data_IF_854427006856
#
_entry.id   IF_854427006856
#
_cell.length_a   1.000
_cell.length_b   1.000
_cell.length_c   1.000
_cell.angle_alpha   90.00
_cell.angle_beta   90.00
_cell.angle_gamma   90.00
#
_symmetry.space_group_name_H-M   'P 1'
#
loop_
_entity.id
_entity.type
_entity.pdbx_description
1 polymer ?
#
# COMPACT_ATOMS: atom_id res chain seq x y z
N UNK A 1 6.68 -1.60 -3.89
CA UNK A 1 6.06 -2.67 -3.36
C UNK A 1 6.78 -3.89 -4.08
N UNK A 2 7.04 -4.89 -3.37
CA UNK A 2 7.72 -6.33 -3.75
C UNK A 2 6.44 -6.65 -5.09
N UNK A 3 5.37 -6.70 -4.84
CA UNK A 3 4.80 -7.27 -5.99
C UNK A 3 4.82 -6.47 -7.23
N UNK A 4 5.57 -5.25 -7.58
CA UNK A 4 6.08 -5.03 -8.80
C UNK A 4 6.83 -5.12 -9.64
N UNK A 5 7.46 -6.14 -8.95
CA UNK A 5 8.98 -6.72 -9.55
C UNK A 5 8.48 -8.37 -10.19
N UNK A 6 7.41 -8.70 -9.66
CA UNK A 6 6.53 -9.48 -10.35
C UNK A 6 5.61 -9.70 -11.93
N UNK A 7 5.56 -10.46 -12.62
CA UNK A 7 4.92 -10.73 -13.40
C UNK A 7 3.44 -10.19 -13.56
N UNK A 8 2.47 -9.86 -14.54
CA UNK A 8 1.52 -9.38 -14.65
C UNK A 8 0.49 -10.28 -13.36
N UNK A 9 0.58 -11.53 -13.86
CA UNK A 9 -0.51 -12.38 -13.30
C UNK A 9 -0.29 -12.69 -11.85
N UNK A 10 0.63 -12.64 -11.48
CA UNK A 10 0.78 -12.47 -10.15
C UNK A 10 -0.13 -10.72 -9.66
N UNK A 11 0.60 -9.88 -9.86
CA UNK A 11 -0.47 -8.52 -9.74
C UNK A 11 -1.64 -9.09 -10.10
N UNK A 12 -2.00 -9.32 -10.92
CA UNK A 12 -3.97 -9.63 -10.38
C UNK A 12 -4.09 -10.53 -9.10
N UNK A 13 -3.64 -11.41 -8.99
CA UNK A 13 -3.71 -12.40 -8.03
C UNK A 13 -3.49 -11.73 -6.77
N UNK A 14 -2.21 -10.94 -6.35
CA UNK A 14 -1.80 -10.49 -4.90
C UNK A 14 -1.54 -8.85 -4.93
N UNK A 15 -2.27 -8.16 -5.84
CA UNK A 15 -1.61 -6.74 -5.73
C UNK A 15 -3.08 -6.52 -4.81
N UNK A 16 -2.82 -5.32 -3.78
CA UNK A 16 -3.31 -5.17 -2.86
C UNK A 16 -4.56 -3.70 -3.35
N UNK A 17 -4.74 -3.42 -4.23
CA UNK A 17 -5.63 -3.04 -4.86
C UNK A 17 -6.75 -3.72 -5.96
N UNK A 18 -6.21 -4.83 -5.61
CA UNK A 18 -7.42 -6.03 -6.28
C UNK A 18 -8.16 -6.63 -4.95
N UNK A 19 -7.21 -6.68 -3.59
CA UNK A 19 -7.35 -7.54 -2.59
C UNK A 19 -8.58 -6.96 -1.99
N UNK A 20 -9.89 -7.01 -1.56
CA UNK A 20 -10.98 -6.68 -0.96
C UNK A 20 -10.66 -6.35 0.79
N UNK A 21 -11.27 -5.11 0.66
CA UNK A 21 -10.93 -4.45 2.30
C UNK A 21 -9.36 -4.28 2.54
N UNK A 22 -8.60 -4.21 1.49
CA UNK A 22 -7.03 -3.66 1.74
C UNK A 22 -7.36 -2.56 1.33
N UNK A 23 -6.10 -1.66 1.78
CA UNK A 23 -6.14 0.03 1.35
C UNK A 23 -4.54 -0.45 0.59
N UNK A 24 -4.11 0.98 0.02
CA UNK A 24 -2.95 0.95 0.07
C UNK A 24 -1.86 1.19 1.50
N UNK A 25 -0.94 0.57 0.73
CA UNK A 25 0.70 0.19 2.04
C UNK A 25 1.47 1.31 1.99
N UNK A 26 2.00 2.01 2.78
CA UNK A 26 2.97 3.17 2.30
C UNK A 26 4.16 2.15 2.10
N UNK A 27 4.34 0.99 2.39
CA UNK A 27 5.41 0.45 1.53
C UNK A 27 7.09 0.92 2.86
N UNK A 28 7.12 1.91 3.23
CA UNK A 28 8.71 2.59 3.86
C UNK A 28 8.38 2.20 5.12
N UNK A 29 7.76 1.10 5.55
CA UNK A 29 7.78 1.19 7.25
C UNK A 29 9.29 0.57 7.43
N UNK A 30 9.89 -0.14 6.50
CA UNK A 30 10.95 -0.53 6.65
C UNK A 30 12.32 0.52 6.83
N UNK A 31 12.23 2.14 6.37
CA UNK A 31 12.93 3.06 6.35
C UNK A 31 12.68 4.05 7.19
N UNK A 32 11.21 4.18 7.67
CA UNK A 32 11.10 4.56 9.35
C UNK A 32 12.39 4.96 10.28
N UNK A 33 12.75 3.43 10.41
CA UNK A 33 13.76 3.52 11.72
C UNK A 33 15.03 3.95 11.18
N UNK A 34 15.56 3.80 10.09
CA UNK A 34 16.93 4.34 9.60
C UNK A 34 17.61 5.92 10.04
N UNK A 35 16.39 6.33 10.11
CA UNK A 35 16.28 8.40 10.95
C UNK A 35 16.92 7.65 12.71
N UNK A 36 16.26 6.76 12.88
CA UNK A 36 16.77 6.61 14.82
C UNK A 36 17.85 5.86 14.63
N UNK A 37 18.21 5.24 13.81
CA UNK A 37 19.26 4.03 13.23
C UNK A 37 20.35 4.48 13.13
N UNK A 38 20.35 5.76 12.31
CA UNK A 38 21.21 6.39 11.95
C UNK A 38 22.19 7.48 13.10
N UNK A 39 21.54 7.86 14.42
CA UNK A 39 21.94 8.35 15.68
C UNK A 39 22.93 7.24 16.34
N UNK A 40 22.81 6.09 16.15
CA UNK A 40 23.72 4.87 16.53
C UNK A 40 25.22 4.83 15.90
N UNK A 41 25.00 5.36 14.89
CA UNK A 41 26.63 5.23 13.87
C UNK A 41 27.71 5.95 14.77
N UNK A 42 27.09 7.23 15.33
CA UNK A 42 28.80 7.78 16.23
C UNK A 42 29.82 6.58 17.11
N UNK A 43 28.40 6.45 17.96
CA UNK A 43 28.70 4.95 19.42
C UNK A 43 29.51 4.04 18.86
N UNK A 44 29.08 3.23 17.67
CA UNK A 44 29.01 2.26 17.15
C UNK A 44 30.23 2.25 15.94
N UNK A 45 30.68 2.97 16.00
CA UNK A 45 31.68 3.35 14.87
C UNK A 45 33.44 3.07 14.97
N UNK A 46 33.18 3.01 16.89
CA UNK A 46 34.64 2.88 17.70
C UNK A 46 34.38 1.14 18.44
N UNK A 47 33.35 0.34 18.18
CA UNK A 47 33.34 -0.40 18.87
C UNK A 47 33.82 -1.65 18.05
N UNK A 48 34.32 -2.68 18.30
CA UNK A 48 34.98 -4.08 17.99
C UNK A 48 33.95 -4.65 16.91
N UNK A 49 33.68 -5.40 16.34
CA UNK A 49 32.89 -6.07 15.57
C UNK A 49 31.79 -6.97 16.25
N UNK A 50 32.30 -7.68 16.77
CA UNK A 50 31.01 -8.41 17.78
C UNK A 50 30.24 -7.53 18.58
N UNK A 51 31.38 -6.77 19.65
CA UNK A 51 30.10 -6.02 20.62
C UNK A 51 29.51 -4.77 19.78
N UNK A 52 29.38 -4.31 18.21
CA UNK A 52 28.90 -3.35 17.81
C UNK A 52 27.49 -4.24 16.86
N UNK A 53 27.83 -5.57 16.46
CA UNK A 53 26.72 -6.44 15.83
C UNK A 53 25.83 -6.35 17.47
N UNK A 54 26.01 -6.93 18.33
CA UNK A 54 25.51 -7.01 19.62
C UNK A 54 25.01 -5.61 20.29
N UNK A 55 25.34 -4.57 20.03
CA UNK A 55 25.13 -3.12 20.44
C UNK A 55 23.97 -2.89 18.95
N UNK A 56 23.73 -2.98 18.00
CA UNK A 56 23.18 -2.51 17.35
C UNK A 56 21.77 -3.79 16.98
N UNK A 57 21.95 -4.91 17.44
CA UNK A 57 20.77 -5.88 17.79
C UNK A 57 19.87 -5.79 18.69
N UNK A 58 20.42 -5.38 20.12
CA UNK A 58 19.82 -4.63 21.15
C UNK A 58 19.07 -3.26 20.64
N UNK A 59 19.67 -2.43 20.36
CA UNK A 59 19.02 -1.09 19.29
C UNK A 59 17.22 -1.72 18.83
N UNK A 60 17.84 -2.48 17.74
CA UNK A 60 16.38 -3.16 16.64
C UNK A 60 15.49 -3.75 17.31
N UNK A 61 16.08 -4.23 18.70
CA UNK A 61 15.05 -5.49 19.94
C UNK A 61 14.55 -4.07 20.43
N UNK A 62 15.09 -3.57 20.64
CA UNK A 62 14.04 -2.42 21.53
C UNK A 62 12.86 -1.50 20.83
N UNK A 63 13.35 -0.99 19.49
CA UNK A 63 12.55 -0.53 18.79
C UNK A 63 11.38 -1.30 17.82
N UNK A 64 11.80 -2.90 17.94
CA UNK A 64 10.71 -3.71 17.81
C UNK A 64 9.60 -3.70 18.91
N UNK A 65 10.31 -3.78 20.06
CA UNK A 65 9.38 -3.87 21.53
C UNK A 65 8.59 -2.66 21.20
N UNK A 66 8.77 -1.68 21.12
CA UNK A 66 8.36 -0.30 21.27
C UNK A 66 7.34 -0.29 19.76
N UNK A 67 7.47 -0.66 18.74
CA UNK A 67 6.66 -0.61 17.81
C UNK A 67 5.52 -1.67 18.35
N UNK A 68 5.20 -2.89 18.84
CA UNK A 68 4.36 -3.40 19.76
C UNK A 68 3.56 -2.81 21.06
N UNK A 69 4.45 -2.24 21.73
CA UNK A 69 3.74 -1.49 22.82
C UNK A 69 2.66 -0.44 22.85
N UNK A 70 3.31 0.49 21.74
CA UNK A 70 2.55 1.52 20.64
C UNK A 70 1.87 1.33 20.06
N UNK A 71 1.41 0.17 19.20
CA UNK A 71 0.75 -0.31 18.40
C UNK A 71 -0.82 0.23 18.20
N UNK A 72 -1.28 0.12 19.63
CA UNK A 72 -2.73 0.38 20.01
C UNK A 72 -3.24 1.97 19.80
N UNK A 73 -2.43 2.40 20.46
CA UNK A 73 -2.53 3.79 20.54
C UNK A 73 -2.11 4.42 18.49
N UNK A 74 -1.49 3.85 17.99
CA UNK A 74 -0.74 4.49 16.58
C UNK A 74 -1.89 3.80 15.79
N UNK A 75 -2.54 3.02 16.03
CA UNK A 75 -4.03 2.27 14.77
C UNK A 75 -5.25 3.16 15.39
N UNK A 76 -5.35 3.35 16.72
CA UNK A 76 -6.69 4.54 17.23
C UNK A 76 -6.23 5.53 16.71
N UNK A 77 -4.92 6.78 16.37
CA UNK A 77 -5.25 7.72 15.46
C UNK A 77 -5.07 7.46 14.42
N UNK A 78 -4.66 6.82 13.32
CA UNK A 78 -4.64 6.31 12.43
C UNK A 78 -6.21 5.67 11.77
N UNK A 79 -6.71 5.40 12.31
CA UNK A 79 -8.35 4.87 12.41
C UNK A 79 -8.84 6.52 12.33
N UNK A 80 -8.88 7.27 13.40
CA UNK A 80 -9.50 8.65 13.43
C UNK A 80 -8.81 9.24 12.29
N UNK A 81 -7.90 9.26 11.71
CA UNK A 81 -7.30 10.10 10.76
C UNK A 81 -8.00 9.64 8.97
N UNK A 82 -8.17 8.29 9.15
CA UNK A 82 -8.76 7.69 8.37
C UNK A 82 -10.34 7.57 7.82
N UNK A 83 -11.31 7.96 9.07
CA UNK A 83 -12.51 8.43 9.17
C UNK A 83 -12.54 9.78 8.60
N UNK A 84 -11.40 10.90 8.98
CA UNK A 84 -11.78 12.24 8.78
C UNK A 84 -11.36 12.16 7.08
N UNK A 85 -10.67 11.42 6.34
CA UNK A 85 -10.40 11.51 4.95
C UNK A 85 -11.06 10.46 4.32
N UNK A 86 -12.16 9.72 4.66
CA UNK A 86 -13.42 9.17 4.21
C UNK A 86 -14.67 10.01 3.80
N UNK A 87 -14.47 10.87 5.22
CA UNK A 87 -15.78 12.00 5.07
C UNK A 87 -14.73 13.10 4.13
N UNK A 88 -14.28 13.34 3.80
CA UNK A 88 -13.24 14.41 3.04
C UNK A 88 -13.32 13.73 1.42
N UNK A 89 -12.95 12.67 1.53
CA UNK A 89 -12.88 11.91 0.10
C UNK A 89 -14.60 11.48 -0.49
N UNK A 90 -15.50 11.32 0.00
CA UNK A 90 -17.22 10.69 -0.06
C UNK A 90 -17.74 11.24 -1.30
N UNK A 91 -17.64 12.82 -1.13
CA UNK A 91 -18.45 13.88 -2.04
C UNK A 91 -17.78 13.48 -3.77
N UNK A 92 -16.62 13.66 -3.45
CA UNK A 92 -15.46 13.59 -4.88
C UNK A 92 -16.15 12.16 -4.98
N UNK A 93 -15.97 10.99 -4.63
CA UNK A 93 -16.30 9.50 -5.19
C UNK A 93 -17.83 9.57 -5.38
N UNK A 94 -18.67 9.93 -4.82
CA UNK A 94 -20.13 10.33 -5.49
C UNK A 94 -20.33 11.11 -6.39
N UNK A 95 -19.57 11.95 -6.46
CA UNK A 95 -19.85 12.91 -7.62
C UNK A 95 -19.31 12.42 -9.13
N UNK A 96 -18.00 11.44 -8.87
CA UNK A 96 -17.54 10.66 -9.95
C UNK A 96 -18.14 9.32 -10.50
N UNK A 97 -19.00 8.53 -9.43
CA UNK A 97 -19.86 7.79 -9.80
C UNK A 97 -20.99 7.80 -10.28
N UNK A 98 -21.70 9.14 -10.45
CA UNK A 98 -22.71 9.90 -11.20
C UNK A 98 -22.36 10.08 -12.62
N UNK A 99 -20.95 9.75 -13.02
CA UNK A 99 -20.56 10.10 -14.67
C UNK A 99 -20.65 8.40 -14.92
N UNK A 100 -20.93 7.49 -14.67
CA UNK A 100 -20.80 6.54 -15.11
C UNK A 100 -22.29 5.54 -14.87
N UNK A 101 -22.63 4.54 -15.95
CA UNK A 101 -24.12 4.18 -16.14
C UNK A 101 -23.98 3.21 -14.67
N UNK A 102 -25.15 2.95 -14.51
CA UNK A 102 -25.19 2.10 -13.66
C UNK A 102 -24.55 0.17 -14.36
N UNK A 103 -25.27 -0.10 -15.49
CA UNK A 103 -24.29 -1.30 -15.93
C UNK A 103 -23.09 -1.29 -15.49
N UNK A 104 -22.50 -0.22 -16.23
CA UNK A 104 -20.56 -0.11 -15.80
C UNK A 104 -20.25 0.03 -14.56
N UNK A 105 -21.46 0.15 -13.37
CA UNK A 105 -21.10 0.58 -11.96
C UNK A 105 -21.02 -1.50 -11.39
N UNK A 106 -21.85 -1.91 -12.18
CA UNK A 106 -22.29 -2.87 -11.63
C UNK A 106 -21.64 -4.51 -11.95
N UNK A 107 -21.10 -4.22 -13.26
CA UNK A 107 -19.38 -4.55 -13.53
C UNK A 107 -18.46 -4.53 -12.81
N UNK A 108 -18.36 -3.41 -12.75
CA UNK A 108 -16.50 -2.97 -11.95
C UNK A 108 -17.13 -3.12 -10.24
N UNK A 109 -17.97 -3.36 -9.57
CA UNK A 109 -18.49 -4.14 -8.28
C UNK A 109 -18.05 -5.63 -8.44
N UNK A 110 -19.08 -6.33 -9.33
CA UNK A 110 -18.40 -7.32 -9.74
C UNK A 110 -17.43 -8.06 -9.65
N UNK A 111 -16.47 -7.55 -10.65
CA UNK A 111 -15.06 -7.75 -10.46
C UNK A 111 -14.04 -7.97 -9.12
N UNK A 112 -14.54 -6.77 -8.21
CA UNK A 112 -14.15 -6.85 -6.58
C UNK A 112 -15.11 -8.23 -5.87
N UNK A 113 -15.85 -8.65 -6.33
CA UNK A 113 -17.05 -9.27 -5.46
C UNK A 113 -16.51 -10.83 -5.85
N UNK A 114 -15.50 -11.13 -7.48
CA UNK A 114 -14.75 -12.36 -7.27
C UNK A 114 -13.83 -12.78 -6.41
N UNK A 115 -13.25 -14.19 -5.97
CA UNK A 115 -12.18 -14.30 -5.49
C UNK A 115 -11.25 -14.13 -5.92
N UNK A 116 -10.36 -13.09 -5.62
CA UNK A 116 -9.40 -13.40 -6.19
C UNK A 116 -8.11 -14.50 -7.05
N UNK A 117 -8.41 -14.39 -8.19
CA UNK A 117 -7.72 -16.28 -8.92
C UNK A 117 -6.89 -16.05 -8.89
N UNK A 118 -7.16 -17.91 -8.87
CA UNK A 118 -5.66 -18.15 -8.25
C UNK A 118 -4.41 -18.94 -9.50
N UNK A 119 -3.03 -18.74 -9.35
CA UNK A 119 -2.59 -18.75 -10.33
C UNK A 119 -2.59 -19.93 -11.50
N UNK A 120 -2.90 -20.65 -10.70
CA UNK A 120 -3.82 -22.01 -11.63
C UNK A 120 -4.91 -21.90 -12.49
N UNK A 121 -5.53 -20.43 -12.35
CA UNK A 121 -6.88 -20.16 -13.54
C UNK A 121 -5.91 -19.68 -14.74
N UNK A 122 -6.47 -20.29 -15.54
CA UNK A 122 -5.65 -19.82 -17.27
C UNK A 122 -6.50 -18.66 -17.85
N UNK A 123 -7.39 -18.33 -17.45
CA UNK A 123 -8.39 -17.14 -17.26
C UNK A 123 -8.11 -15.94 -17.35
N UNK A 124 -7.04 -15.62 -16.12
CA UNK A 124 -6.32 -14.40 -15.57
C UNK A 124 -6.67 -13.38 -16.41
N UNK A 125 -6.93 -12.07 -16.19
CA UNK A 125 -6.78 -11.21 -16.60
C UNK A 125 -6.57 -10.23 -15.99
N UNK A 126 -5.31 -9.32 -16.49
CA UNK A 126 -5.08 -8.12 -15.38
C UNK A 126 -5.89 -6.98 -16.17
N UNK A 127 -6.69 -6.79 -15.37
CA UNK A 127 -7.80 -5.74 -15.45
C UNK A 127 -7.28 -4.60 -15.52
N UNK A 128 -6.32 -3.93 -15.16
CA UNK A 128 -5.27 -2.59 -15.30
C UNK A 128 -4.75 -2.44 -17.08
N UNK A 129 -4.42 -3.92 -17.21
CA UNK A 129 -3.29 -3.37 -18.55
C UNK A 129 -4.30 -3.93 -19.82
N UNK A 130 -5.46 -4.93 -19.48
CA UNK A 130 -6.61 -5.22 -20.57
C UNK A 130 -7.03 -4.34 -21.20
N UNK A 131 -7.65 -3.46 -20.36
CA UNK A 131 -8.51 -2.09 -20.46
C UNK A 131 -7.50 -0.43 -21.06
N UNK A 132 -6.49 -0.73 -21.72
CA UNK A 132 -5.66 0.09 -21.91
C UNK A 132 -5.88 0.32 -23.20
N UNK A 133 -6.57 -0.53 -23.79
CA UNK A 133 -6.82 -0.38 -25.25
C UNK A 133 -8.39 0.46 -25.56
N UNK A 134 -8.74 0.70 -24.74
CA UNK A 134 -10.58 1.05 -25.10
C UNK A 134 -10.90 2.40 -24.19
N UNK A 135 -10.11 2.77 -23.07
CA UNK A 135 -10.28 3.83 -22.03
C UNK A 135 -9.33 4.55 -21.99
N UNK A 136 -9.27 5.64 -23.06
CA UNK A 136 -8.42 6.28 -23.20
C UNK A 136 -8.47 8.05 -22.47
N UNK A 137 -9.22 7.92 -21.34
CA UNK A 137 -9.00 9.00 -20.37
C UNK A 137 -9.40 9.10 -18.90
N UNK A 138 -10.23 7.36 -18.71
CA UNK A 138 -9.60 7.58 -17.32
C UNK A 138 -8.27 7.23 -16.47
N UNK A 139 -7.61 6.49 -17.19
CA UNK A 139 -6.56 5.58 -17.28
C UNK A 139 -5.17 6.88 -17.04
N UNK A 140 -5.59 8.39 -17.74
CA UNK A 140 -4.51 9.39 -17.82
C UNK A 140 -4.81 9.93 -16.20
N UNK A 141 -6.25 10.00 -15.38
CA UNK A 141 -6.53 10.63 -14.68
C UNK A 141 -6.14 9.73 -13.42
N UNK A 142 -5.87 8.75 -13.39
CA UNK A 142 -5.49 7.88 -12.50
C UNK A 142 -3.95 8.34 -11.95
N UNK A 143 -3.58 8.28 -13.31
CA UNK A 143 -1.71 8.64 -13.24
C UNK A 143 -2.01 9.94 -12.86
N UNK A 144 -2.68 10.92 -13.37
CA UNK A 144 -2.93 12.14 -12.69
C UNK A 144 -2.36 12.24 -11.07
N UNK A 145 -3.02 11.53 -10.22
CA UNK A 145 -2.91 11.34 -8.79
C UNK A 145 -1.25 10.99 -8.06
N UNK A 146 -0.87 9.68 -9.29
CA UNK A 146 0.36 9.44 -8.83
C UNK A 146 1.40 10.07 -8.99
N UNK A 147 0.98 11.33 -9.77
CA UNK A 147 1.94 12.60 -10.32
C UNK A 147 1.98 13.51 -9.18
N UNK A 148 0.85 13.44 -8.77
CA UNK A 148 0.52 15.13 -7.59
C UNK A 148 0.99 14.79 -6.22
N UNK A 149 1.01 13.78 -5.89
CA UNK A 149 1.35 12.86 -4.40
C UNK A 149 3.27 13.21 -4.22
N UNK A 150 3.71 13.28 -4.83
CA UNK A 150 5.32 13.68 -5.33
C UNK A 150 5.33 15.21 -4.57
N UNK A 151 4.96 15.31 -3.59
CA UNK A 151 5.93 16.94 -3.02
C UNK A 151 6.18 16.58 -1.28
#
# INVERSE_FOLDING_TARGET
MHIEGHRSECKTCYHFEHTHHVGHTNGELVETPWSHEKLTGGSTQHMNDGHRHDTLDDFHRFWNFCKIQKLGETLKKQWAQAKVAIDDLEPSFNNYTLLFSEETLKEWKQLYALPLPDKSDKNIVDLYTARKSQLCEVALMLNWQQKSFKY
#
